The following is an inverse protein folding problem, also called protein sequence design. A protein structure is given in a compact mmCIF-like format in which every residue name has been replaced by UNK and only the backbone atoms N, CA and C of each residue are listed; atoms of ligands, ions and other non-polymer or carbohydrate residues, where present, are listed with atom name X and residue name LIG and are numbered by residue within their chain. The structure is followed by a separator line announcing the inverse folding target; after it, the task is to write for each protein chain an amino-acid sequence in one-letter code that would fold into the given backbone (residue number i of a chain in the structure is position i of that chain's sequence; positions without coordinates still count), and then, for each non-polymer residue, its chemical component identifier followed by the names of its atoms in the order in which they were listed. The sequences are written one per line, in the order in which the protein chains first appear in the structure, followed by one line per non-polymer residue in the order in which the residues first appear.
data_IF_843433404053
#
_entry.id   IF_843433404053
#
_cell.length_a   1.000
_cell.length_b   1.000
_cell.length_c   1.000
_cell.angle_alpha   90.00
_cell.angle_beta   90.00
_cell.angle_gamma   90.00
#
_symmetry.space_group_name_H-M   'P 1'
#
loop_
_entity.id
_entity.type
_entity.pdbx_description
1 polymer ?
#
# COMPACT_ATOMS: atom_id res chain seq x y z
N UNK A 1 14.71 -32.79 -9.75
CA UNK A 1 13.38 -32.40 -9.64
C UNK A 1 13.29 -31.24 -9.48
N UNK A 2 13.43 -30.12 -10.22
CA UNK A 2 13.45 -28.93 -9.93
C UNK A 2 11.87 -27.85 -9.54
N UNK A 3 11.00 -28.29 -8.63
CA UNK A 3 9.89 -27.83 -8.56
C UNK A 3 9.88 -26.07 -8.72
N UNK A 4 9.23 -26.03 -9.82
CA UNK A 4 8.99 -24.40 -9.96
C UNK A 4 8.00 -24.12 -9.28
N UNK A 5 8.06 -23.50 -8.08
CA UNK A 5 6.63 -22.77 -7.45
C UNK A 5 6.20 -21.88 -8.04
N UNK A 6 5.18 -22.29 -8.97
CA UNK A 6 4.01 -21.37 -9.76
C UNK A 6 3.49 -20.49 -8.52
N UNK A 7 3.98 -19.12 -8.75
CA UNK A 7 3.72 -18.00 -7.53
C UNK A 7 2.52 -17.52 -7.86
N UNK A 8 1.51 -18.13 -6.99
CA UNK A 8 -0.01 -17.82 -7.24
C UNK A 8 -0.39 -16.03 -6.95
N UNK A 9 -1.22 -15.84 -7.66
CA UNK A 9 -1.74 -14.31 -7.79
C UNK A 9 -2.02 -13.64 -6.79
N UNK A 10 -2.96 -14.39 -5.72
CA UNK A 10 -2.52 -14.08 -4.35
C UNK A 10 -1.77 -14.01 -3.31
N UNK A 11 -0.79 -14.65 -4.36
CA UNK A 11 0.44 -14.34 -2.92
C UNK A 11 0.64 -13.15 -3.18
N UNK A 12 1.16 -12.77 -4.90
CA UNK A 12 1.56 -11.52 -5.26
C UNK A 12 0.82 -9.71 -4.66
N UNK A 13 -0.30 -10.30 -4.57
CA UNK A 13 -1.97 -9.67 -4.08
C UNK A 13 -1.53 -8.93 -2.50
N UNK A 14 -1.21 -10.25 -1.80
CA UNK A 14 -0.97 -10.02 -0.26
C UNK A 14 0.70 -9.64 -0.29
N UNK A 15 1.68 -9.89 -0.82
CA UNK A 15 2.96 -9.36 -0.42
C UNK A 15 3.02 -7.60 -0.96
N UNK A 16 2.26 -7.75 -1.92
CA UNK A 16 2.12 -6.13 -2.38
C UNK A 16 1.15 -5.02 -1.45
N UNK A 17 0.19 -6.16 -1.03
CA UNK A 17 -0.43 -4.91 0.15
C UNK A 17 0.45 -4.83 1.38
N UNK A 18 1.29 -5.62 1.74
CA UNK A 18 2.05 -5.53 2.90
C UNK A 18 3.34 -4.42 2.84
N UNK A 19 3.55 -4.53 1.29
CA UNK A 19 4.45 -3.74 0.90
C UNK A 19 3.88 -2.14 1.14
N UNK A 20 2.95 -1.92 0.61
CA UNK A 20 1.94 -0.60 0.64
C UNK A 20 1.99 -0.05 1.91
N UNK A 21 1.60 -1.05 2.99
CA UNK A 21 0.78 -0.69 3.85
C UNK A 21 2.56 -0.38 4.78
N UNK A 22 3.44 -0.74 4.58
CA UNK A 22 4.58 -0.55 5.40
C UNK A 22 5.17 1.03 4.69
N UNK A 23 4.96 1.14 3.45
CA UNK A 23 5.66 2.37 3.15
C UNK A 23 4.41 3.28 3.58
N UNK A 24 2.80 3.55 3.53
CA UNK A 24 2.16 4.41 4.39
C UNK A 24 2.47 4.29 5.52
N UNK A 25 3.25 3.45 6.38
CA UNK A 25 3.37 3.86 7.95
C UNK A 25 4.72 4.14 7.83
N UNK A 26 5.42 4.09 7.25
CA UNK A 26 7.10 4.73 6.90
C UNK A 26 6.89 6.37 6.61
N UNK A 27 6.40 6.79 5.75
CA UNK A 27 5.89 8.17 5.32
C UNK A 27 4.90 9.04 6.08
N UNK A 28 4.16 8.51 6.96
CA UNK A 28 3.47 8.60 8.03
C UNK A 28 4.03 9.58 9.29
N UNK A 29 5.17 8.41 9.57
CA UNK A 29 6.03 8.88 10.44
C UNK A 29 6.97 9.30 10.40
N UNK A 30 7.38 9.67 8.94
CA UNK A 30 8.29 10.01 8.21
C UNK A 30 8.34 11.85 8.71
N UNK A 31 6.59 11.84 8.41
CA UNK A 31 6.12 13.14 7.84
C UNK A 31 5.97 14.09 8.94
N UNK A 32 5.32 13.37 10.26
CA UNK A 32 5.27 13.73 11.29
C UNK A 32 6.75 13.82 12.37
N UNK A 33 7.89 13.47 11.72
CA UNK A 33 9.05 13.92 12.45
C UNK A 33 9.23 15.16 11.44
N UNK A 34 9.35 15.01 10.15
CA UNK A 34 9.81 16.63 9.97
C UNK A 34 8.76 17.82 10.43
N UNK A 35 7.52 17.42 10.94
CA UNK A 35 6.50 18.73 11.23
C UNK A 35 7.05 19.20 12.37
N UNK A 36 7.50 18.33 13.33
CA UNK A 36 8.06 18.66 14.86
C UNK A 36 9.77 19.18 14.55
N UNK A 37 9.95 19.48 13.40
CA UNK A 37 11.41 19.65 13.88
C UNK A 37 11.44 21.69 13.61
N UNK A 38 12.52 22.02 14.58
CA UNK A 38 12.52 23.60 14.89
C UNK A 38 12.59 24.17 13.50
N UNK A 39 12.58 24.11 12.00
CA UNK A 39 12.99 24.79 11.51
C UNK A 39 12.59 23.43 10.09
N UNK A 40 10.96 23.18 9.88
CA UNK A 40 10.31 21.94 8.90
C UNK A 40 10.90 22.52 7.53
N UNK A 41 11.41 21.64 6.69
CA UNK A 41 11.29 21.91 4.90
C UNK A 41 10.22 21.33 4.27
N UNK A 42 9.32 22.52 4.58
CA UNK A 42 7.97 22.66 4.04
C UNK A 42 8.10 21.81 2.44
N UNK A 43 8.65 21.99 1.65
CA UNK A 43 9.15 21.54 0.06
C UNK A 43 9.13 20.23 0.33
N UNK A 44 9.93 19.56 1.21
CA UNK A 44 9.62 18.13 1.35
C UNK A 44 8.93 17.48 1.81
N UNK A 45 8.25 18.37 3.05
CA UNK A 45 7.14 17.81 3.62
C UNK A 45 6.20 17.36 2.43
N UNK A 46 6.28 18.72 1.69
CA UNK A 46 4.83 18.61 0.39
C UNK A 46 4.93 17.24 -0.45
N UNK A 47 6.18 16.78 -0.78
CA UNK A 47 6.60 16.15 -1.50
C UNK A 47 6.89 14.84 -0.82
N UNK A 48 6.68 14.78 0.54
CA UNK A 48 6.39 13.26 1.38
C UNK A 48 4.76 12.74 1.49
N UNK A 49 4.21 14.16 1.63
CA UNK A 49 2.48 13.71 1.69
C UNK A 49 2.21 13.69 -0.19
N UNK A 50 2.28 14.10 -0.38
CA UNK A 50 2.30 13.51 -2.31
C UNK A 50 2.61 11.93 -2.27
N UNK A 51 3.65 11.89 -1.87
CA UNK A 51 3.95 9.99 -2.23
C UNK A 51 2.77 9.03 -1.38
N UNK A 52 3.19 9.49 -0.19
CA UNK A 52 1.68 9.46 0.83
C UNK A 52 0.38 8.86 0.36
N UNK A 53 -0.03 10.00 -0.37
CA UNK A 53 -0.95 10.17 -1.04
C UNK A 53 -1.42 9.25 -2.35
N UNK A 54 -0.33 8.81 -3.13
CA UNK A 54 -0.32 7.99 -4.13
C UNK A 54 -0.31 6.55 -3.07
N UNK A 55 0.37 6.18 -1.92
CA UNK A 55 0.20 5.27 -1.56
C UNK A 55 -0.85 4.15 -0.95
N UNK A 56 -1.64 5.91 -0.44
CA UNK A 56 -2.85 5.34 -0.04
C UNK A 56 -3.87 5.01 -1.48
N UNK A 57 -4.22 5.94 -2.49
CA UNK A 57 -4.54 5.25 -3.35
C UNK A 57 -4.16 3.85 -4.07
N UNK A 58 -3.21 3.26 -3.76
CA UNK A 58 -2.91 1.88 -4.20
C UNK A 58 -3.57 0.81 -3.54
N UNK A 59 -3.49 1.45 -1.91
CA UNK A 59 -3.97 0.45 -1.00
C UNK A 59 -5.29 0.40 -1.05
N UNK A 60 -5.94 1.62 -1.21
CA UNK A 60 -8.06 1.62 -1.44
C UNK A 60 -7.73 0.74 -2.58
N UNK A 61 -6.95 0.76 -4.22
CA UNK A 61 -7.46 -0.28 -5.20
C UNK A 61 -6.98 -1.57 -4.19
N UNK A 62 -6.21 -1.74 -4.07
CA UNK A 62 -5.77 -3.83 -3.56
C UNK A 62 -7.07 -3.91 -2.85
N UNK A 63 -7.67 -3.18 -2.14
CA UNK A 63 -8.72 -3.37 -0.93
C UNK A 63 -10.11 -3.65 -1.93
N UNK A 64 -10.20 -3.11 -2.67
CA UNK A 64 -11.79 -2.66 -3.95
C UNK A 64 -11.34 -4.11 -4.71
N UNK A 65 -10.29 -4.42 -5.48
CA UNK A 65 -9.69 -5.45 -5.80
C UNK A 65 -9.99 -6.60 -5.15
N UNK A 66 -10.44 -6.86 -3.87
CA UNK A 66 -10.40 -8.36 -2.80
C UNK A 66 -11.77 -8.26 -2.96
N UNK A 67 -12.55 -7.18 -2.73
CA UNK A 67 -13.97 -7.39 -2.47
C UNK A 67 -14.80 -7.93 -3.81
N UNK A 68 -13.98 -7.15 -5.01
CA UNK A 68 -14.95 -7.98 -6.38
C UNK A 68 -14.82 -9.38 -6.70
N UNK A 69 -13.85 -9.99 -6.23
CA UNK A 69 -13.65 -11.69 -5.92
C UNK A 69 -14.29 -12.50 -5.39
N UNK A 70 -15.23 -12.15 -5.08
CA UNK A 70 -16.16 -13.37 -4.57
C UNK A 70 -16.95 -13.94 -5.48
N UNK A 71 -16.72 -15.26 -5.50
CA UNK A 71 -17.53 -15.87 -6.56
C UNK A 71 -19.15 -15.99 -6.08
N UNK A 72 -19.43 -15.47 -6.98
CA UNK A 72 -21.34 -15.33 -6.86
C UNK A 72 -22.02 -17.05 -6.83
N UNK A 73 -21.74 -17.65 -5.33
CA UNK A 73 -23.03 -18.74 -4.87
C UNK A 73 -24.14 -17.95 -5.17
N UNK A 74 -25.08 -17.93 -6.75
CA UNK A 74 -26.16 -17.63 -6.90
C UNK A 74 -26.39 -19.11 -7.29
N UNK A 75 -26.85 -20.36 -6.37
CA UNK A 75 -27.45 -21.27 -6.76
C UNK A 75 -28.67 -20.59 -6.79
N UNK A 76 -29.81 -20.65 -7.31
CA UNK A 76 -31.33 -20.93 -7.58
C UNK A 76 -31.33 -20.98 -8.62
#
# INVERSE_FOLDING_TARGET
MTSIAIKHPLDDTSAMREKVENDIAFLTDKIDRMMHQSRPNQMLIEHYMEMLKSRQAVHNWLMDGVIQNTPNSNVA
#
